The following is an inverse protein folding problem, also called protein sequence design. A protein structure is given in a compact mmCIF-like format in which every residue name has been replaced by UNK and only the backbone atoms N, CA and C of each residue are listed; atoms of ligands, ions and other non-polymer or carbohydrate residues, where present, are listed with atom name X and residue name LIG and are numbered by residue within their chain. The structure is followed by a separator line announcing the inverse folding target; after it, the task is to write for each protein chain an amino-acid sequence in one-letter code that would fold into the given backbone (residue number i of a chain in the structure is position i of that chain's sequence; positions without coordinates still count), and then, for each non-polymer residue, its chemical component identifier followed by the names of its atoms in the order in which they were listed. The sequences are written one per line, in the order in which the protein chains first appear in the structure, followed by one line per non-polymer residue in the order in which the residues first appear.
data_IF_483235324457
#
_entry.id   IF_483235324457
#
_cell.length_a   1.000
_cell.length_b   1.000
_cell.length_c   1.000
_cell.angle_alpha   90.00
_cell.angle_beta   90.00
_cell.angle_gamma   90.00
#
_symmetry.space_group_name_H-M   'P 1'
#
loop_
_entity.id
_entity.type
_entity.pdbx_description
1 polymer ?
#
# COMPACT_ATOMS: atom_id res chain seq x y z
N UNK A 1 9.20 -7.82 16.27
CA UNK A 1 8.67 -6.54 15.20
C UNK A 1 7.55 -5.87 16.10
N UNK A 2 7.84 -5.10 16.73
CA UNK A 2 6.55 -4.74 17.37
C UNK A 2 5.53 -4.29 15.88
N UNK A 3 4.22 -4.55 16.22
CA UNK A 3 3.23 -4.90 15.52
C UNK A 3 2.36 -3.46 15.30
N UNK A 4 2.72 -2.18 14.10
CA UNK A 4 1.64 -1.60 14.28
C UNK A 4 0.34 -1.65 14.48
N UNK A 5 -0.31 -1.11 15.02
CA UNK A 5 -1.94 -1.42 15.44
C UNK A 5 -3.04 -0.79 14.37
N UNK A 6 -2.62 -0.09 13.41
CA UNK A 6 -3.37 0.39 12.79
C UNK A 6 -4.48 -0.39 11.95
N UNK A 7 -5.68 0.56 12.50
CA UNK A 7 -7.10 -0.24 11.87
C UNK A 7 -7.73 0.93 10.68
N UNK A 8 -7.64 0.88 9.75
CA UNK A 8 -8.42 1.77 8.87
C UNK A 8 -9.81 2.15 9.75
N UNK A 9 -10.25 3.56 9.63
CA UNK A 9 -11.69 4.02 10.15
C UNK A 9 -12.69 3.75 8.57
N UNK A 10 -14.08 3.67 9.41
CA UNK A 10 -15.49 3.23 8.33
C UNK A 10 -15.29 4.15 7.10
N UNK A 11 -14.55 5.58 7.13
CA UNK A 11 -14.93 6.68 6.40
C UNK A 11 -13.66 6.53 5.26
N UNK A 12 -12.33 5.97 5.61
CA UNK A 12 -10.74 5.47 4.80
C UNK A 12 -11.51 4.58 3.72
N UNK A 13 -11.44 5.43 2.43
CA UNK A 13 -12.13 4.90 1.27
C UNK A 13 -11.44 3.25 0.98
N UNK A 14 -9.99 3.28 1.17
CA UNK A 14 -9.13 2.13 1.24
C UNK A 14 -9.26 0.88 2.75
N UNK A 15 -10.39 1.43 3.36
CA UNK A 15 -11.08 0.54 4.35
C UNK A 15 -10.72 -1.25 4.33
N UNK A 16 -11.31 -1.19 3.37
CA UNK A 16 -12.29 -2.82 2.66
C UNK A 16 -10.97 -3.71 2.31
N UNK A 17 -9.42 -3.31 1.96
CA UNK A 17 -7.98 -3.89 0.77
C UNK A 17 -7.27 -4.56 1.89
N UNK A 18 -7.35 -5.49 2.82
CA UNK A 18 -6.27 -6.09 3.24
C UNK A 18 -4.58 -6.54 2.97
N UNK A 19 -5.11 -6.23 1.45
CA UNK A 19 -3.55 -6.93 1.13
C UNK A 19 -3.15 -5.14 0.83
N UNK A 20 -3.55 -4.00 0.77
CA UNK A 20 -2.99 -3.28 0.44
C UNK A 20 -2.98 -2.57 2.00
N UNK A 21 -3.34 -2.84 3.12
CA UNK A 21 -3.40 -2.29 4.48
C UNK A 21 -2.23 -3.01 5.11
N UNK A 22 -2.19 -4.87 4.28
CA UNK A 22 -0.76 -5.22 5.30
C UNK A 22 0.41 -4.60 4.60
N UNK A 23 0.65 -4.37 3.22
CA UNK A 23 1.44 -3.20 2.37
C UNK A 23 1.49 -2.40 2.66
N UNK A 24 0.75 -1.43 3.22
CA UNK A 24 1.10 0.08 4.11
C UNK A 24 1.64 -0.36 5.36
N UNK A 25 1.37 -1.52 6.44
CA UNK A 25 1.81 -1.76 7.74
C UNK A 25 3.35 -2.18 7.26
N UNK A 26 3.52 -2.62 6.28
CA UNK A 26 5.32 -3.27 5.97
C UNK A 26 5.86 -1.61 5.25
N UNK A 27 5.10 -0.84 4.64
CA UNK A 27 5.74 0.37 3.78
C UNK A 27 6.12 1.42 5.16
N UNK A 28 5.12 1.55 6.15
CA UNK A 28 5.61 2.20 7.28
C UNK A 28 6.90 1.48 8.35
N UNK A 29 7.04 0.35 8.46
CA UNK A 29 7.89 -0.36 8.68
C UNK A 29 9.17 -0.16 8.25
N UNK A 30 9.56 -0.08 6.70
CA UNK A 30 10.35 0.00 6.05
C UNK A 30 11.11 1.29 6.49
N UNK A 31 9.84 2.74 6.88
CA UNK A 31 10.58 3.86 7.35
C UNK A 31 10.97 3.79 8.65
N UNK A 32 10.63 3.12 9.32
CA UNK A 32 11.14 2.80 11.05
C UNK A 32 10.13 3.35 11.81
N UNK A 33 8.73 3.26 11.49
CA UNK A 33 8.22 4.19 12.11
C UNK A 33 7.44 3.61 13.39
N UNK A 34 8.30 3.55 14.70
CA UNK A 34 8.38 3.31 15.83
C UNK A 34 6.65 2.68 16.25
N UNK A 35 5.72 3.89 16.51
CA UNK A 35 4.37 3.97 17.03
C UNK A 35 3.99 4.65 16.08
N UNK A 36 2.49 4.54 16.30
CA UNK A 36 1.35 5.61 15.28
C UNK A 36 0.71 6.12 16.54
N UNK A 37 0.73 5.43 18.26
CA UNK A 37 0.19 6.12 19.45
C UNK A 37 -0.06 7.92 19.45
N UNK A 38 -1.18 8.22 19.36
CA UNK A 38 -1.62 9.60 19.54
C UNK A 38 -1.50 10.44 17.88
N UNK A 39 -1.12 9.73 17.38
CA UNK A 39 -1.59 10.42 15.77
C UNK A 39 -3.43 10.09 15.37
N UNK A 40 -3.36 11.43 15.11
CA UNK A 40 -5.12 11.29 14.73
C UNK A 40 -5.42 10.57 13.38
N UNK A 41 -6.55 9.70 13.94
CA UNK A 41 -7.39 9.08 13.29
C UNK A 41 -7.66 9.57 11.70
N UNK A 42 -7.44 10.55 11.31
CA UNK A 42 -8.11 10.75 10.14
C UNK A 42 -6.28 11.43 9.30
N UNK A 43 -5.36 11.62 9.73
CA UNK A 43 -4.10 11.48 9.27
C UNK A 43 -3.77 10.15 8.93
N UNK A 44 -4.38 9.51 9.68
CA UNK A 44 -3.83 7.76 9.40
C UNK A 44 -4.29 7.14 7.99
N UNK A 45 -5.66 7.37 7.89
CA UNK A 45 -6.80 7.08 7.11
C UNK A 45 -6.11 8.08 5.72
N UNK A 46 -6.31 9.22 5.92
CA UNK A 46 -5.65 9.88 4.68
C UNK A 46 -4.00 9.29 4.18
N UNK A 47 -3.19 8.90 5.17
CA UNK A 47 -1.96 8.09 4.54
C UNK A 47 -1.82 7.00 3.78
N UNK A 48 -3.15 6.49 4.76
CA UNK A 48 -3.06 4.79 4.15
C UNK A 48 -4.00 5.36 2.39
N UNK A 49 -5.27 5.79 2.50
CA UNK A 49 -5.48 6.05 1.02
C UNK A 49 -4.60 6.77 -0.22
N UNK A 50 -4.32 7.41 0.37
CA UNK A 50 -2.85 8.17 -0.51
C UNK A 50 -1.98 7.25 -0.95
N UNK A 51 -1.27 6.05 0.12
CA UNK A 51 -0.70 5.04 -0.12
C UNK A 51 -1.46 4.33 -1.28
N UNK A 52 -2.78 3.86 -1.17
CA UNK A 52 -3.31 2.93 -1.85
C UNK A 52 -3.47 3.37 -3.32
N UNK A 53 -3.80 5.04 -3.55
CA UNK A 53 -3.86 5.53 -4.80
C UNK A 53 -2.43 5.09 -5.48
N UNK A 54 -1.58 5.28 -4.87
CA UNK A 54 -0.10 5.69 -6.11
C UNK A 54 0.08 4.47 -6.09
N UNK A 55 -0.08 2.95 -4.86
CA UNK A 55 0.18 1.79 -5.36
C UNK A 55 -0.91 1.51 -6.61
N UNK A 56 -2.13 1.71 -7.00
CA UNK A 56 -3.12 1.45 -7.96
C UNK A 56 -2.73 2.36 -9.61
N UNK A 57 -2.38 3.57 -9.05
CA UNK A 57 -1.54 4.06 -10.16
C UNK A 57 -0.30 3.69 -10.70
N UNK A 58 1.02 2.69 -10.00
CA UNK A 58 1.32 2.00 -10.26
C UNK A 58 1.41 1.02 -10.94
N UNK A 59 0.36 0.27 -10.30
CA UNK A 59 -0.30 -1.08 -11.32
C UNK A 59 -0.18 -0.52 -13.04
N UNK A 60 -1.25 0.54 -12.47
CA UNK A 60 -1.75 0.75 -13.81
C UNK A 60 -0.88 1.15 -15.17
N UNK A 61 -0.05 1.94 -14.43
CA UNK A 61 0.96 2.68 -15.38
C UNK A 61 1.84 1.24 -15.78
N UNK A 62 2.42 0.71 -14.90
CA UNK A 62 2.76 -0.91 -15.53
C UNK A 62 2.17 -1.49 -16.54
N UNK A 63 1.16 -1.81 -16.01
CA UNK A 63 0.10 -2.80 -17.36
C UNK A 63 0.63 -2.25 -18.97
N UNK A 64 0.05 -0.21 -18.87
CA UNK A 64 -0.19 0.47 -20.14
C UNK A 64 1.38 0.16 -20.40
N UNK A 65 2.84 0.49 -19.91
CA UNK A 65 4.20 0.28 -19.94
C UNK A 65 4.27 -1.13 -21.00
N UNK A 66 3.91 -1.80 -20.11
CA UNK A 66 3.59 -3.57 -21.04
C UNK A 66 2.88 -3.90 -22.20
N UNK A 67 1.95 -3.06 -22.18
CA UNK A 67 1.20 -3.00 -23.25
C UNK A 67 1.45 -2.64 -24.84
N UNK A 68 2.15 -1.17 -24.21
CA UNK A 68 3.08 -0.51 -25.11
C UNK A 68 3.98 -1.21 -25.47
N UNK A 69 4.91 -2.20 -24.88
CA UNK A 69 6.17 -2.12 -25.35
C UNK A 69 7.20 -1.96 -24.56
N UNK A 70 7.34 -1.05 -23.56
CA UNK A 70 7.91 -0.13 -22.41
C UNK A 70 8.72 -1.07 -22.17
N UNK A 71 8.00 -2.07 -21.25
CA UNK A 71 8.48 -2.99 -20.37
C UNK A 71 8.45 -4.18 -20.56
N UNK A 72 9.33 -4.97 -19.94
CA UNK A 72 8.68 -6.43 -20.01
C UNK A 72 8.02 -6.76 -19.09
N UNK A 73 6.63 -8.17 -19.19
CA UNK A 73 6.15 -8.55 -18.04
C UNK A 73 6.92 -8.63 -16.79
N UNK A 74 6.23 -8.93 -16.08
CA UNK A 74 6.92 -9.72 -15.00
C UNK A 74 6.66 -11.15 -15.45
N UNK A 75 8.01 -11.89 -14.74
CA UNK A 75 8.24 -13.12 -15.39
C UNK A 75 7.60 -13.42 -13.69
N UNK A 76 6.46 -14.77 -13.38
CA UNK A 76 6.12 -15.18 -11.98
C UNK A 76 7.21 -16.07 -11.88
N UNK A 77 7.94 -15.80 -10.77
CA UNK A 77 8.96 -16.26 -10.02
C UNK A 77 9.16 -18.02 -9.74
N UNK A 78 7.57 -18.69 -9.69
CA UNK A 78 6.68 -20.22 -10.04
C UNK A 78 7.12 -20.96 -11.34
N UNK A 79 7.80 -20.57 -12.00
CA UNK A 79 8.29 -21.41 -13.05
C UNK A 79 9.65 -21.89 -12.43
N UNK A 80 10.09 -22.68 -11.72
CA UNK A 80 10.62 -23.46 -11.75
C UNK A 80 10.39 -24.56 -10.87
#
# INVERSE_FOLDING_TARGET
MNKLNFKPSKVCFSANDEVMLKAFKRHLHTYKVASIDGADQSLLDCAFDLFHIVQKQRESIKTLEVKAGIREPKKDKNEK
#
